data_IF_219022354529
#
_entry.id   IF_219022354529
#
_cell.length_a   1.000
_cell.length_b   1.000
_cell.length_c   1.000
_cell.angle_alpha   90.00
_cell.angle_beta   90.00
_cell.angle_gamma   90.00
#
_symmetry.space_group_name_H-M   'P 1'
#
loop_
_entity.id
_entity.type
_entity.pdbx_description
1 polymer ?
#
# COMPACT_ATOMS: atom_id res chain seq x y z
N UNK A 1 13.14 -41.04 -1.41
CA UNK A 1 13.76 -40.18 -2.41
C UNK A 1 12.19 -39.51 -2.37
N UNK A 2 11.84 -38.27 -1.95
CA UNK A 2 10.37 -37.43 -1.46
C UNK A 2 10.70 -36.26 -2.62
N UNK A 3 9.60 -35.88 -3.97
CA UNK A 3 9.94 -35.33 -4.53
C UNK A 3 8.64 -34.45 -4.06
N UNK A 4 9.44 -33.39 -3.33
CA UNK A 4 8.47 -32.00 -2.82
C UNK A 4 7.96 -30.92 -4.20
N UNK A 5 6.65 -31.91 -5.31
CA UNK A 5 6.06 -30.72 -5.44
C UNK A 5 6.27 -29.29 -5.28
N UNK A 6 7.29 -28.64 -6.53
CA UNK A 6 7.18 -27.01 -5.97
C UNK A 6 6.12 -26.99 -7.24
N UNK A 7 4.91 -27.06 -6.77
CA UNK A 7 3.82 -25.98 -7.02
C UNK A 7 4.59 -24.42 -7.79
N UNK A 8 4.30 -24.02 -8.77
CA UNK A 8 4.75 -22.83 -9.33
C UNK A 8 4.25 -21.57 -8.63
N UNK A 9 4.60 -21.19 -7.76
CA UNK A 9 4.27 -20.09 -7.04
C UNK A 9 3.29 -18.54 -7.52
N UNK A 10 3.55 -18.83 -8.81
CA UNK A 10 2.66 -18.21 -10.18
C UNK A 10 1.21 -18.15 -9.73
N UNK A 11 1.17 -19.44 -10.02
CA UNK A 11 0.00 -20.08 -10.46
C UNK A 11 -1.08 -19.98 -9.32
N UNK A 12 -0.64 -20.12 -8.10
CA UNK A 12 -0.83 -19.89 -6.85
C UNK A 12 -1.52 -18.70 -6.40
N UNK A 13 -0.19 -17.63 -6.83
CA UNK A 13 -0.35 -16.17 -6.43
C UNK A 13 -2.08 -15.76 -7.32
N UNK A 14 -1.76 -16.34 -8.67
CA UNK A 14 -2.55 -16.06 -9.48
C UNK A 14 -3.89 -16.26 -9.51
N UNK A 15 -4.35 -17.67 -8.13
CA UNK A 15 -5.58 -18.28 -7.67
C UNK A 15 -6.00 -16.86 -6.55
N UNK A 16 -4.49 -16.96 -5.63
CA UNK A 16 -5.26 -15.98 -4.46
C UNK A 16 -5.77 -14.38 -4.77
N UNK A 17 -5.20 -13.80 -6.02
CA UNK A 17 -5.15 -13.02 -6.77
C UNK A 17 -6.66 -12.65 -7.30
N UNK A 18 -7.07 -13.61 -8.29
CA UNK A 18 -8.24 -14.15 -8.72
C UNK A 18 -9.62 -14.20 -7.47
N UNK A 19 -8.78 -14.40 -6.48
CA UNK A 19 -10.47 -14.98 -5.44
C UNK A 19 -10.32 -14.20 -4.67
N UNK A 20 -9.38 -12.31 -4.08
CA UNK A 20 -9.68 -11.64 -3.43
C UNK A 20 -10.05 -10.84 -4.70
N UNK A 21 -10.19 -10.62 -5.85
CA UNK A 21 -10.70 -9.81 -6.65
C UNK A 21 -11.98 -10.38 -7.09
N UNK A 22 -12.59 -11.70 -6.25
CA UNK A 22 -13.85 -12.07 -6.67
C UNK A 22 -14.66 -11.58 -5.55
N UNK A 23 -13.87 -11.05 -4.09
CA UNK A 23 -14.58 -11.50 -3.29
C UNK A 23 -14.76 -10.17 -2.29
N UNK A 24 -14.71 -9.31 -3.63
CA UNK A 24 -14.84 -7.29 -2.89
C UNK A 24 -14.67 -6.53 -3.69
N UNK A 25 -14.54 -6.38 -5.24
CA UNK A 25 -14.03 -5.55 -5.74
C UNK A 25 -14.19 -5.84 -7.26
N UNK A 26 -15.74 -5.16 -7.58
CA UNK A 26 -16.19 -5.33 -8.68
C UNK A 26 -16.11 -4.15 -9.21
N UNK A 27 -14.73 -3.24 -8.84
CA UNK A 27 -15.21 -1.64 -8.87
C UNK A 27 -14.45 -1.71 -9.92
N UNK A 28 -15.10 -1.06 -11.07
CA UNK A 28 -14.09 -0.55 -12.59
C UNK A 28 -13.47 0.07 -11.96
N UNK A 29 -13.83 1.08 -11.45
CA UNK A 29 -13.18 2.75 -11.18
C UNK A 29 -11.39 2.36 -10.36
N UNK A 30 -11.96 1.44 -9.64
CA UNK A 30 -10.26 0.73 -8.87
C UNK A 30 -9.40 0.36 -9.70
N UNK A 31 -10.51 -0.87 -10.14
CA UNK A 31 -9.13 -1.27 -11.46
C UNK A 31 -8.59 -0.66 -12.60
N UNK A 32 -9.26 0.55 -12.93
CA UNK A 32 -8.95 1.69 -13.65
C UNK A 32 -7.78 2.80 -13.12
N UNK A 33 -7.82 2.49 -11.68
CA UNK A 33 -6.53 3.42 -11.00
C UNK A 33 -5.35 2.30 -10.97
N UNK A 34 -5.63 1.03 -10.82
CA UNK A 34 -4.40 0.33 -11.03
C UNK A 34 -3.86 0.00 -11.97
N UNK A 35 -4.47 0.11 -12.83
CA UNK A 35 -3.93 0.44 -14.53
C UNK A 35 -2.90 1.45 -14.70
N UNK A 36 -3.66 2.28 -14.53
CA UNK A 36 -2.57 3.80 -14.72
C UNK A 36 -1.96 3.80 -13.71
N UNK A 37 -1.69 3.53 -12.57
CA UNK A 37 -0.61 3.49 -11.76
C UNK A 37 0.73 2.40 -12.11
N UNK A 38 0.06 1.52 -12.52
CA UNK A 38 0.94 0.57 -13.23
C UNK A 38 1.61 1.04 -14.59
N UNK A 39 0.57 1.67 -15.65
CA UNK A 39 1.37 2.34 -16.56
C UNK A 39 2.08 3.59 -16.14
N UNK A 40 1.91 4.50 -14.75
CA UNK A 40 3.06 5.20 -14.19
C UNK A 40 4.47 4.98 -13.72
N UNK A 41 4.30 3.63 -13.02
CA UNK A 41 5.41 2.87 -12.63
C UNK A 41 6.54 2.82 -13.63
N UNK A 42 5.68 2.09 -14.68
CA UNK A 42 6.22 1.15 -15.72
C UNK A 42 7.31 2.41 -16.48
N UNK A 43 6.23 3.63 -17.15
CA UNK A 43 7.36 3.91 -17.57
C UNK A 43 8.31 5.16 -17.39
N UNK A 44 8.24 5.91 -15.90
CA UNK A 44 8.80 6.79 -15.17
C UNK A 44 9.63 6.27 -14.27
N UNK A 45 9.86 4.71 -13.78
CA UNK A 45 10.61 4.51 -13.04
C UNK A 45 12.11 3.92 -13.60
N UNK A 46 12.18 3.61 -14.72
CA UNK A 46 13.63 3.65 -15.73
C UNK A 46 14.17 5.05 -16.04
N UNK A 47 13.40 6.31 -15.79
CA UNK A 47 13.84 7.65 -16.56
C UNK A 47 14.31 8.30 -15.29
N UNK A 48 13.68 8.50 -14.17
CA UNK A 48 14.01 9.12 -12.45
C UNK A 48 14.88 8.28 -12.05
N UNK A 49 15.74 9.32 -11.54
CA UNK A 49 16.78 9.10 -10.46
C UNK A 49 15.88 8.99 -9.64
N UNK A 50 16.08 7.97 -8.48
CA UNK A 50 15.41 7.99 -7.12
C UNK A 50 15.66 9.03 -6.22
N UNK A 51 14.22 9.84 -5.93
CA UNK A 51 14.45 11.24 -5.43
C UNK A 51 13.15 11.54 -5.19
N UNK A 52 13.01 13.02 -4.20
CA UNK A 52 12.06 13.33 -3.35
C UNK A 52 11.12 13.89 -4.74
N UNK A 53 11.40 14.48 -5.54
CA UNK A 53 10.30 14.89 -6.78
C UNK A 53 9.87 13.66 -7.43
N UNK A 54 9.94 12.76 -7.94
CA UNK A 54 9.47 11.25 -8.67
C UNK A 54 8.29 10.62 -7.03
N UNK A 55 8.87 11.00 -5.97
CA UNK A 55 7.94 10.87 -5.10
C UNK A 55 6.80 11.88 -4.71
N UNK A 56 6.90 12.85 -4.54
CA UNK A 56 5.98 14.27 -5.00
C UNK A 56 5.16 14.04 -6.17
N UNK A 57 5.84 13.78 -7.38
CA UNK A 57 4.74 13.85 -8.48
C UNK A 57 3.43 12.26 -8.29
N UNK A 58 4.31 11.47 -8.13
CA UNK A 58 3.67 10.30 -7.67
C UNK A 58 2.51 9.96 -6.60
N UNK A 59 2.72 11.25 -5.19
CA UNK A 59 2.14 11.37 -4.48
C UNK A 59 0.68 12.52 -5.21
N UNK A 60 1.31 12.84 -6.14
CA UNK A 60 -0.11 13.86 -6.88
C UNK A 60 -1.11 13.19 -7.18
N UNK A 61 -0.22 12.38 -8.10
CA UNK A 61 -1.12 11.33 -9.30
C UNK A 61 -1.88 10.33 -8.47
N UNK A 62 -1.88 9.79 -6.87
CA UNK A 62 -2.36 8.80 -6.28
C UNK A 62 -3.16 9.61 -5.54
N UNK A 63 -3.33 10.77 -5.24
CA UNK A 63 -4.43 11.79 -4.49
C UNK A 63 -5.46 12.00 -5.22
N UNK A 64 -5.08 12.75 -6.82
CA UNK A 64 -6.14 12.70 -7.74
C UNK A 64 -6.94 11.24 -7.90
N UNK A 65 -5.84 9.82 -8.05
CA UNK A 65 -7.25 8.72 -8.44
C UNK A 65 -8.05 8.70 -7.41
N UNK A 66 -7.75 8.70 -6.08
CA UNK A 66 -8.35 8.44 -4.74
C UNK A 66 -9.16 9.35 -4.77
N UNK A 67 -9.25 10.47 -5.02
CA UNK A 67 -10.29 11.56 -4.15
C UNK A 67 -11.70 11.20 -3.76
N UNK A 68 -12.06 10.22 -4.80
CA UNK A 68 -13.56 9.97 -4.45
C UNK A 68 -13.68 8.53 -4.52
N UNK A 69 -12.65 7.76 -3.81
CA UNK A 69 -12.56 6.39 -3.36
C UNK A 69 -13.46 6.31 -1.91
N UNK A 70 -14.04 5.61 -1.72
CA UNK A 70 -14.76 5.21 -0.11
C UNK A 70 -13.20 4.52 0.60
N UNK A 71 -13.49 4.31 1.69
CA UNK A 71 -12.42 3.73 2.46
C UNK A 71 -11.65 2.51 2.18
N UNK A 72 -12.74 1.59 1.77
CA UNK A 72 -12.44 0.04 0.97
C UNK A 72 -11.88 0.41 -0.13
N UNK A 73 -12.03 0.91 -0.94
CA UNK A 73 -11.49 1.20 -1.94
C UNK A 73 -10.14 1.51 -2.25
N UNK A 74 -9.85 2.45 -1.39
CA UNK A 74 -9.07 3.24 -0.83
C UNK A 74 -7.69 2.20 -0.60
N UNK A 75 -8.04 1.27 0.25
CA UNK A 75 -7.13 0.48 0.73
C UNK A 75 -7.11 -0.69 0.20
N UNK A 76 -8.11 -0.80 -0.67
CA UNK A 76 -7.71 -2.40 -2.46
C UNK A 76 -6.72 -1.28 -3.10
N UNK A 77 -6.92 -0.39 -3.37
CA UNK A 77 -5.91 0.54 -4.06
C UNK A 77 -4.76 0.47 -3.64
N UNK A 78 -4.55 1.00 -2.50
CA UNK A 78 -2.89 1.10 -1.54
C UNK A 78 -2.34 0.00 -1.71
N UNK A 79 -2.85 -0.97 -1.66
CA UNK A 79 -2.24 -2.89 -1.53
C UNK A 79 -2.13 -3.36 -3.23
N UNK A 80 -2.75 -2.43 -4.09
CA UNK A 80 -2.29 -2.92 -5.63
C UNK A 80 -1.28 -1.93 -6.38
N UNK A 81 -1.20 -0.74 -5.30
CA UNK A 81 0.07 0.17 -5.85
C UNK A 81 1.15 -0.48 -4.80
N UNK A 82 0.97 -0.81 -3.62
CA UNK A 82 2.37 -1.41 -2.86
C UNK A 82 3.19 -2.27 -3.94
N UNK A 83 2.35 -3.26 -4.01
CA UNK A 83 2.67 -4.74 -4.76
C UNK A 83 3.02 -4.07 -6.23
N UNK A 84 2.84 -3.29 -6.63
CA UNK A 84 3.29 -2.96 -7.87
C UNK A 84 4.76 -2.07 -8.16
N UNK A 85 4.61 -1.12 -6.96
CA UNK A 85 6.19 -0.48 -6.61
C UNK A 85 7.03 -1.49 -6.27
N UNK A 86 6.33 -2.50 -5.11
CA UNK A 86 8.12 -3.76 -4.91
C UNK A 86 7.93 -4.20 -6.27
N UNK A 87 7.27 -4.63 -7.20
CA UNK A 87 7.50 -5.62 -8.72
C UNK A 87 8.72 -4.79 -9.05
N UNK A 88 8.29 -3.24 -9.09
CA UNK A 88 9.28 -2.75 -9.77
C UNK A 88 10.89 -2.39 -8.71
N UNK A 89 10.72 -2.71 -7.96
CA UNK A 89 12.43 -2.28 -7.12
C UNK A 89 12.08 -1.32 -5.99
N UNK A 90 10.91 -0.71 -5.65
CA UNK A 90 11.06 0.73 -5.22
C UNK A 90 10.09 0.35 -4.01
N UNK A 91 10.32 1.22 -3.15
CA UNK A 91 9.60 1.00 -1.57
C UNK A 91 8.17 0.92 -1.77
N UNK A 92 7.39 0.47 -1.12
CA UNK A 92 6.20 0.70 -0.55
C UNK A 92 5.52 2.57 -0.70
N UNK A 93 4.39 2.39 -0.95
CA UNK A 93 3.57 3.72 -1.02
C UNK A 93 3.66 3.60 0.55
N UNK A 94 2.45 3.01 1.05
CA UNK A 94 1.82 3.09 2.10
C UNK A 94 3.23 3.41 3.36
N UNK A 95 4.37 3.09 3.65
CA UNK A 95 5.56 3.43 4.17
C UNK A 95 6.23 4.79 3.97
N UNK A 96 6.02 5.16 2.72
CA UNK A 96 6.34 6.68 2.38
C UNK A 96 5.41 7.40 2.54
N UNK A 97 4.51 7.20 2.28
CA UNK A 97 2.83 8.38 2.83
C UNK A 97 3.38 8.48 4.15
N UNK A 98 3.65 7.45 5.24
CA UNK A 98 3.26 7.64 6.55
C UNK A 98 4.01 8.13 7.09
N UNK A 99 4.95 8.74 6.13
CA UNK A 99 6.69 10.10 6.65
C UNK A 99 5.91 11.27 6.44
N UNK A 100 4.35 12.03 5.06
CA UNK A 100 4.25 12.65 4.95
C UNK A 100 3.03 13.95 6.21
N UNK A 101 2.04 12.14 6.09
CA UNK A 101 0.80 12.35 7.13
C UNK A 101 0.76 12.11 8.77
N UNK A 102 1.47 12.63 9.34
CA UNK A 102 0.64 13.50 11.16
C UNK A 102 2.05 13.42 11.43
N UNK A 103 1.64 14.86 12.00
CA UNK A 103 2.40 15.67 13.72
C UNK A 103 1.89 14.22 14.40
N UNK A 104 2.54 13.61 14.61
CA UNK A 104 2.34 12.94 16.27
C UNK A 104 2.28 13.47 16.95
N UNK A 105 0.94 13.89 17.52
CA UNK A 105 -0.07 14.87 18.25
C UNK A 105 1.09 14.50 19.50
N UNK A 106 1.84 15.40 20.31
CA UNK A 106 2.86 15.14 21.55
C UNK A 106 1.68 14.31 22.23
N UNK A 107 2.30 12.84 22.39
CA UNK A 107 0.92 12.29 23.53
C UNK A 107 1.06 12.48 24.67
N UNK A 108 -0.45 12.86 24.67
CA UNK A 108 -1.21 13.73 26.15
C UNK A 108 -0.18 13.65 27.08
N UNK A 109 0.60 13.94 27.99
CA UNK A 109 1.18 13.89 28.81
C UNK A 109 0.32 14.18 30.19
N UNK A 110 -0.37 13.18 29.91
CA UNK A 110 -1.77 12.54 30.81
C UNK A 110 -0.83 12.18 32.41
N UNK A 111 -0.86 12.88 32.90
CA UNK A 111 -0.25 12.62 34.80
C UNK A 111 -0.35 11.58 34.90
N UNK A 112 0.62 11.18 35.75
CA UNK A 112 0.59 10.20 36.45
C UNK A 112 -0.49 9.87 37.56
N UNK A 113 -1.48 8.99 37.56
CA UNK A 113 -2.19 8.05 38.62
C UNK A 113 -1.51 7.45 39.17
N UNK A 114 -1.39 7.88 40.23
CA UNK A 114 -1.90 7.06 41.67
C UNK A 114 -0.79 5.97 41.47
N UNK A 115 -0.10 5.82 42.54
CA UNK A 115 0.35 5.07 43.63
C UNK A 115 -0.50 3.91 44.05
N UNK A 116 -0.33 2.60 43.79
CA UNK A 116 -0.98 1.55 44.51
C UNK A 116 0.38 1.27 45.87
N UNK A 117 -0.20 1.30 46.95
CA UNK A 117 -0.20 0.44 48.18
C UNK A 117 0.28 -0.83 48.05
N UNK A 118 1.49 -1.66 48.21
CA UNK A 118 1.75 -2.39 48.68
C UNK A 118 1.47 -2.62 49.91
N UNK A 119 0.18 -3.09 50.71
CA UNK A 119 -0.21 -3.53 51.81
C UNK A 119 -0.12 -5.22 52.08
N UNK A 120 0.26 -6.12 52.41
CA UNK A 120 -0.20 -7.51 52.66
C UNK A 120 1.58 -8.11 53.19
#
# INVERSE_FOLDING_TARGET
MNAVRQQPLSAAARDIEERIFRRGVSDQEVRQAIDLVAEYVATHTEQAPEGQDWWSAFAEVYEDLTRNFSVAQTEAFEIATDTILVGHGRPRWSCMRGGRGTPRAPAPSGGLPGRWSSAA
#
